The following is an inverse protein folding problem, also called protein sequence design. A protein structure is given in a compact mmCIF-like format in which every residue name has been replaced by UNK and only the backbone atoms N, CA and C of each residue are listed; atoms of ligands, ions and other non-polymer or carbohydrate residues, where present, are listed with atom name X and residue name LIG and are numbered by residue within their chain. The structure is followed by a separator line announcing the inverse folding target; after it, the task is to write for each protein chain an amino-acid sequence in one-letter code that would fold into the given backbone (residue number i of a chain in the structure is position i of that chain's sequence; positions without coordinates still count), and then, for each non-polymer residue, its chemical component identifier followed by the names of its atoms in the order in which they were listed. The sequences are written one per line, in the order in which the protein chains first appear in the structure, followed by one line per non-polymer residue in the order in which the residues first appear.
data_IF_782117558136
#
_entry.id   IF_782117558136
#
_cell.length_a   1.000
_cell.length_b   1.000
_cell.length_c   1.000
_cell.angle_alpha   90.00
_cell.angle_beta   90.00
_cell.angle_gamma   90.00
#
_symmetry.space_group_name_H-M   'P 1'
#
loop_
_entity.id
_entity.type
_entity.pdbx_description
1 polymer ?
#
# COMPACT_ATOMS: atom_id res chain seq x y z
N UNK A 1 -4.34 -1.34 -9.86
CA UNK A 1 -4.91 -2.01 -9.10
C UNK A 1 -6.16 -1.57 -9.14
N UNK A 2 -6.76 -0.48 -9.06
CA UNK A 2 -7.97 0.38 -9.30
C UNK A 2 -9.01 -0.66 -10.26
N UNK A 3 -8.29 -0.82 -11.19
CA UNK A 3 -9.10 -2.02 -12.31
C UNK A 3 -9.53 -2.92 -11.62
N UNK A 4 -9.00 -3.84 -11.07
CA UNK A 4 -9.28 -4.62 -10.23
C UNK A 4 -10.00 -4.89 -8.83
N UNK A 5 -9.58 -3.61 -8.11
CA UNK A 5 -10.16 -3.72 -7.17
C UNK A 5 -11.98 -3.04 -7.19
N UNK A 6 -12.11 -1.97 -7.92
CA UNK A 6 -12.82 -1.28 -7.98
C UNK A 6 -14.09 -1.82 -7.83
N UNK A 7 -14.67 -2.24 -8.59
CA UNK A 7 -15.75 -3.12 -9.08
C UNK A 7 -15.82 -3.97 -7.48
N UNK A 8 -15.29 -4.57 -6.60
CA UNK A 8 -15.28 -5.33 -5.63
C UNK A 8 -15.90 -4.48 -4.26
N UNK A 9 -15.72 -2.80 -3.85
CA UNK A 9 -15.84 -1.57 -3.47
C UNK A 9 -16.83 -1.05 -3.93
N UNK A 10 -17.59 -0.65 -2.79
CA UNK A 10 -18.40 0.57 -2.92
C UNK A 10 -18.09 2.13 -3.32
N UNK A 11 -16.25 2.16 -2.60
CA UNK A 11 -15.51 3.42 -3.34
C UNK A 11 -14.09 3.03 -3.18
N UNK A 12 -13.24 3.63 -4.41
CA UNK A 12 -11.71 3.37 -4.18
C UNK A 12 -10.87 4.75 -4.57
N UNK A 13 -10.09 4.49 -3.91
CA UNK A 13 -8.90 5.70 -4.44
C UNK A 13 -7.73 5.70 -4.62
N UNK A 14 -7.04 5.87 -5.61
CA UNK A 14 -5.99 5.86 -5.84
C UNK A 14 -5.29 7.38 -5.79
N UNK A 15 -4.14 7.26 -5.24
CA UNK A 15 -3.24 8.55 -4.94
C UNK A 15 -1.83 8.04 -5.54
N UNK A 16 -1.49 9.27 -6.11
CA UNK A 16 -0.29 9.12 -6.44
C UNK A 16 0.54 10.56 -6.59
N UNK A 17 2.07 10.72 -6.49
CA UNK A 17 2.44 12.27 -6.68
C UNK A 17 2.38 12.32 -8.06
N UNK A 18 2.61 11.80 -8.51
CA UNK A 18 2.74 12.06 -10.75
C UNK A 18 1.67 12.74 -11.04
N UNK A 19 1.40 13.99 -11.24
CA UNK A 19 0.24 14.29 -12.48
C UNK A 19 0.36 13.58 -13.51
N UNK A 20 1.22 13.23 -14.35
CA UNK A 20 1.04 12.77 -14.95
C UNK A 20 0.80 10.92 -15.44
N UNK A 21 1.11 10.58 -13.38
CA UNK A 21 0.92 9.14 -13.73
C UNK A 21 -0.91 9.44 -13.46
N UNK A 22 -1.04 10.18 -12.93
CA UNK A 22 -2.84 10.73 -12.82
C UNK A 22 -3.68 10.69 -13.74
N UNK A 23 -2.93 11.32 -14.84
CA UNK A 23 -3.61 11.47 -16.45
C UNK A 23 -3.70 10.23 -16.67
N UNK A 24 -2.66 9.16 -16.72
CA UNK A 24 -2.69 8.09 -17.53
C UNK A 24 -4.00 6.89 -16.72
N UNK A 25 -3.58 7.28 -15.34
CA UNK A 25 -4.63 6.08 -14.86
C UNK A 25 -6.50 6.68 -14.85
N UNK A 26 -6.69 8.22 -15.19
CA UNK A 26 -7.98 8.61 -15.41
C UNK A 26 -8.46 8.10 -16.88
N UNK A 27 -7.78 8.33 -17.86
CA UNK A 27 -7.61 8.16 -19.34
C UNK A 27 -8.45 6.16 -19.12
N UNK A 28 -7.46 5.48 -18.27
CA UNK A 28 -7.61 3.95 -18.15
C UNK A 28 -8.91 3.93 -17.46
N UNK A 29 -9.45 4.57 -15.93
CA UNK A 29 -10.83 4.50 -15.56
C UNK A 29 -11.90 5.03 -16.44
N UNK A 30 -11.62 6.01 -17.62
CA UNK A 30 -12.94 6.46 -17.88
C UNK A 30 -12.79 5.54 -19.39
N UNK A 31 -12.11 4.56 -19.91
CA UNK A 31 -12.32 4.20 -20.93
C UNK A 31 -12.90 2.75 -20.11
N UNK A 32 -12.88 2.28 -19.14
CA UNK A 32 -13.86 1.14 -18.35
C UNK A 32 -14.49 1.55 -17.78
N UNK A 33 -14.80 2.60 -17.76
CA UNK A 33 -16.29 3.32 -16.95
C UNK A 33 -16.42 2.82 -15.95
N UNK A 34 -15.12 3.04 -14.56
CA UNK A 34 -15.28 2.76 -13.59
C UNK A 34 -16.05 4.38 -13.16
N UNK A 35 -17.07 4.18 -12.60
CA UNK A 35 -17.95 5.53 -11.81
C UNK A 35 -17.53 5.63 -10.15
N UNK A 36 -17.02 5.07 -9.51
CA UNK A 36 -16.47 4.30 -7.92
C UNK A 36 -15.31 4.44 -7.73
N UNK A 37 -14.39 4.78 -8.61
CA UNK A 37 -12.99 5.25 -8.60
C UNK A 37 -12.53 6.74 -8.76
N UNK A 38 -11.96 7.27 -7.62
CA UNK A 38 -11.21 8.58 -7.44
C UNK A 38 -10.15 8.91 -7.63
N UNK A 39 -9.18 9.57 -8.07
CA UNK A 39 -7.75 9.75 -8.04
C UNK A 39 -7.56 11.06 -7.40
N UNK A 40 -6.55 10.81 -6.30
CA UNK A 40 -5.97 12.22 -5.44
C UNK A 40 -4.17 12.28 -6.03
N UNK A 41 -4.05 13.69 -5.93
CA UNK A 41 -2.85 13.99 -6.09
C UNK A 41 -2.14 13.86 -4.76
N UNK A 42 -1.53 12.99 -4.21
CA UNK A 42 -0.34 13.14 -2.45
C UNK A 42 0.64 12.61 -2.20
N UNK A 43 0.78 12.49 -1.66
CA UNK A 43 2.41 12.37 -0.53
C UNK A 43 2.02 10.79 -0.43
N UNK A 44 2.87 10.23 -0.01
CA UNK A 44 2.60 8.67 0.44
C UNK A 44 3.18 8.96 1.49
N UNK A 45 3.89 9.68 2.51
CA UNK A 45 4.23 10.17 3.34
C UNK A 45 3.00 11.16 4.55
N UNK A 46 2.54 11.84 3.73
CA UNK A 46 1.53 12.42 4.29
C UNK A 46 -0.03 12.04 3.07
N UNK A 47 -0.96 10.84 3.56
CA UNK A 47 -1.78 10.70 2.61
C UNK A 47 -2.93 11.61 3.33
N UNK A 48 -3.66 12.55 1.35
CA UNK A 48 -5.19 13.02 1.60
C UNK A 48 -6.37 12.66 1.32
N UNK A 49 -5.85 11.40 2.66
CA UNK A 49 -6.92 10.20 3.01
C UNK A 49 -7.73 10.23 4.29
N UNK A 50 -9.07 10.02 4.53
CA UNK A 50 -9.39 9.80 5.66
C UNK A 50 -8.90 9.03 6.56
N UNK A 51 -8.74 9.04 7.74
CA UNK A 51 -8.25 8.45 9.12
C UNK A 51 -8.92 7.22 9.28
N UNK A 52 -8.89 5.88 9.44
CA UNK A 52 -9.94 5.70 10.35
C UNK A 52 -11.10 4.72 9.14
N UNK A 53 -10.74 5.12 7.87
CA UNK A 53 -11.49 4.97 6.97
C UNK A 53 -11.75 3.75 6.19
N UNK A 54 -10.44 3.32 5.43
CA UNK A 54 -10.51 2.19 4.62
C UNK A 54 -11.02 0.49 5.25
N UNK A 55 -11.13 -0.18 4.60
CA UNK A 55 -11.14 -1.66 4.81
C UNK A 55 -10.36 -2.23 4.00
N UNK A 56 -9.23 -1.84 3.06
CA UNK A 56 -8.20 -1.93 2.37
C UNK A 56 -7.15 -0.89 1.89
N UNK A 57 -6.16 -1.05 1.97
CA UNK A 57 -5.36 -0.47 1.58
C UNK A 57 -4.15 -1.28 1.20
N UNK A 58 -3.75 -0.77 -0.49
CA UNK A 58 -2.63 -1.40 -1.10
C UNK A 58 -1.53 -0.69 -1.71
N UNK A 59 -0.69 -0.73 -1.53
CA UNK A 59 0.95 0.11 -1.98
C UNK A 59 1.21 -0.90 -2.70
N UNK A 60 1.69 -0.64 -4.24
CA UNK A 60 1.76 -1.48 -5.41
C UNK A 60 3.38 -0.98 -5.57
N UNK A 61 4.49 -1.59 -5.77
CA UNK A 61 5.46 -1.37 -6.10
C UNK A 61 6.24 0.21 -6.02
N UNK A 62 5.89 0.84 -5.03
CA UNK A 62 6.16 2.01 -4.41
C UNK A 62 7.43 2.05 -3.56
N UNK A 63 7.62 0.80 -2.41
CA UNK A 63 8.30 0.97 -1.50
C UNK A 63 10.05 1.15 -1.86
N UNK A 64 10.23 0.46 -2.92
CA UNK A 64 11.49 0.65 -3.59
C UNK A 64 12.36 1.83 -3.84
N UNK A 65 11.38 3.17 -4.58
CA UNK A 65 11.21 4.18 -4.68
C UNK A 65 11.95 4.99 -3.24
N UNK A 66 11.21 4.68 -1.70
CA UNK A 66 11.18 5.58 -0.72
C UNK A 66 12.71 5.79 -0.35
N UNK A 67 12.57 6.75 0.87
CA UNK A 67 13.67 7.02 1.39
C UNK A 67 12.90 6.15 2.86
N UNK A 68 11.92 6.51 3.79
CA UNK A 68 11.36 5.78 5.02
C UNK A 68 10.00 4.90 4.31
N UNK A 69 9.92 3.68 4.30
CA UNK A 69 9.07 2.61 4.07
C UNK A 69 8.13 2.96 4.58
N UNK A 70 8.91 2.70 6.54
CA UNK A 70 7.85 2.45 7.79
C UNK A 70 6.91 3.51 7.85
N UNK A 71 7.57 5.22 7.67
CA UNK A 71 6.80 6.14 7.78
C UNK A 71 5.70 6.03 6.50
N UNK A 72 6.12 5.42 5.52
CA UNK A 72 4.66 5.28 3.99
C UNK A 72 4.24 4.43 5.22
N UNK A 73 4.17 3.47 5.45
CA UNK A 73 3.27 1.97 6.04
C UNK A 73 2.61 2.74 7.13
N UNK A 74 3.03 3.38 7.60
CA UNK A 74 2.35 3.97 8.70
C UNK A 74 1.26 5.12 8.88
N UNK A 75 1.90 5.99 7.69
CA UNK A 75 0.85 6.68 6.95
C UNK A 75 -0.48 5.84 6.19
N UNK A 76 -0.04 4.57 5.49
CA UNK A 76 -1.33 3.58 5.22
C UNK A 76 -1.86 3.19 6.05
N UNK A 77 -1.70 2.70 7.26
CA UNK A 77 -2.33 2.35 8.31
C UNK A 77 -2.86 2.73 8.97
N UNK A 78 -2.34 4.21 9.29
CA UNK A 78 -3.41 5.44 9.69
C UNK A 78 -5.04 5.70 8.84
N UNK A 79 -4.61 5.10 7.51
CA UNK A 79 -5.78 5.06 6.45
C UNK A 79 -7.06 4.27 7.06
N UNK A 80 -6.47 3.30 7.69
CA UNK A 80 -6.96 1.44 7.32
C UNK A 80 -8.11 2.37 9.00
N UNK A 81 -9.30 1.82 8.82
CA UNK A 81 -10.48 1.35 10.25
C UNK A 81 -9.77 0.31 10.67
N UNK A 82 -10.41 0.22 11.96
CA UNK A 82 -9.95 -0.92 12.91
C UNK A 82 -10.51 -2.30 12.32
N UNK A 83 -9.59 -2.99 12.47
CA UNK A 83 -9.57 -4.57 11.33
C UNK A 83 -9.23 -4.52 10.16
N UNK A 84 -9.06 -3.31 9.29
CA UNK A 84 -8.74 -3.27 7.96
C UNK A 84 -7.86 -3.68 7.54
N UNK A 85 -7.10 -4.04 6.08
CA UNK A 85 -6.14 -4.94 5.94
C UNK A 85 -5.04 -3.45 4.98
N UNK A 86 -3.66 -3.63 5.12
CA UNK A 86 -2.52 -3.42 4.65
C UNK A 86 -2.42 -4.73 3.08
N UNK A 87 -2.18 -4.60 1.93
CA UNK A 87 -1.76 -5.44 1.12
C UNK A 87 -0.48 -4.69 0.57
N UNK A 88 1.06 -4.81 0.71
CA UNK A 88 1.70 -4.51 0.42
C UNK A 88 2.40 -5.74 -0.40
N UNK A 89 2.74 -5.25 -2.06
CA UNK A 89 3.02 -5.80 -3.36
C UNK A 89 4.35 -5.22 -3.63
N UNK A 90 5.66 -5.41 -3.64
CA UNK A 90 6.53 -5.43 -3.68
C UNK A 90 7.98 -6.32 -4.17
N UNK A 91 8.98 -5.68 -4.73
CA UNK A 91 10.22 -6.71 -5.21
C UNK A 91 10.69 -7.68 -3.78
N UNK A 92 10.77 -9.02 -4.31
CA UNK A 92 11.72 -10.02 -3.86
C UNK A 92 13.41 -9.40 -4.00
N UNK A 93 14.38 -9.37 -3.20
CA UNK A 93 15.66 -8.98 -2.99
C UNK A 93 15.95 -9.65 -4.14
N UNK A 94 17.23 -9.01 -5.58
CA UNK A 94 17.70 -9.06 -6.67
C UNK A 94 19.19 -8.48 -6.87
N UNK A 95 19.70 -8.46 -7.94
CA UNK A 95 21.07 -8.10 -8.08
C UNK A 95 20.89 -7.10 -9.50
N UNK A 96 19.09 -6.41 -10.25
CA UNK A 96 19.68 -6.13 -11.23
C UNK A 96 19.88 -4.99 -10.86
N UNK A 97 21.35 -4.03 -11.03
CA UNK A 97 21.80 -3.02 -10.56
C UNK A 97 20.86 -1.94 -11.42
N UNK A 98 20.93 -2.18 -12.69
CA UNK A 98 20.29 -1.40 -13.76
C UNK A 98 18.88 -0.10 -13.57
N UNK A 99 18.38 -0.95 -12.76
CA UNK A 99 16.94 -0.68 -12.12
C UNK A 99 17.45 0.27 -11.80
N UNK A 100 18.60 1.22 -10.49
CA UNK A 100 19.25 2.25 -10.29
C UNK A 100 18.94 3.37 -10.87
N UNK A 101 19.99 3.01 -12.35
CA UNK A 101 20.02 4.09 -13.12
C UNK A 101 19.66 4.54 -13.88
N UNK A 102 18.38 3.18 -14.58
CA UNK A 102 17.36 3.49 -15.51
C UNK A 102 16.24 3.55 -14.94
N UNK A 103 15.60 3.32 -13.62
CA UNK A 103 14.50 3.33 -13.24
C UNK A 103 14.46 4.31 -11.86
N UNK A 104 15.49 4.73 -11.23
CA UNK A 104 15.69 4.96 -9.67
C UNK A 104 15.12 4.31 -8.49
N UNK A 105 15.18 3.38 -8.95
CA UNK A 105 15.46 2.47 -7.23
C UNK A 105 15.99 2.44 -6.48
N UNK A 106 15.60 2.61 -5.50
CA UNK A 106 15.97 3.02 -4.08
C UNK A 106 16.77 2.18 -3.73
N UNK A 107 15.91 0.80 -3.78
CA UNK A 107 15.95 -0.67 -2.98
C UNK A 107 16.33 -1.46 -4.01
N UNK A 108 16.68 -2.81 -4.39
CA UNK A 108 16.61 -4.10 -5.31
C UNK A 108 15.80 -4.88 -4.42
N UNK A 109 14.64 -4.56 -4.29
CA UNK A 109 13.77 -5.36 -3.35
C UNK A 109 13.87 -5.18 -2.04
N UNK A 110 13.25 -6.00 -1.22
CA UNK A 110 13.09 -6.16 0.22
C UNK A 110 13.33 -7.89 0.61
N UNK A 111 13.55 -8.52 1.92
CA UNK A 111 13.59 -9.47 2.14
C UNK A 111 11.96 -9.51 3.09
N UNK A 112 11.78 -10.91 3.52
CA UNK A 112 10.62 -11.38 3.98
C UNK A 112 10.68 -10.71 5.32
N UNK A 113 11.75 -10.32 6.01
CA UNK A 113 11.43 -10.44 7.49
C UNK A 113 11.50 -8.17 7.38
N UNK A 114 12.45 -7.91 6.85
CA UNK A 114 12.03 -6.42 6.36
C UNK A 114 10.41 -5.68 6.27
N UNK A 115 10.08 -6.03 5.44
CA UNK A 115 8.83 -5.87 5.01
C UNK A 115 7.83 -6.14 6.30
N UNK A 116 7.81 -7.26 6.51
CA UNK A 116 6.80 -7.92 8.22
C UNK A 116 7.51 -7.12 8.86
N UNK A 117 8.32 -6.64 9.14
CA UNK A 117 9.04 -5.75 10.13
C UNK A 117 8.66 -4.50 10.56
N UNK A 118 8.24 -3.81 8.96
CA UNK A 118 7.43 -2.36 9.11
C UNK A 118 6.53 -2.63 9.39
N UNK A 119 5.62 -3.79 8.96
CA UNK A 119 4.43 -3.85 9.11
C UNK A 119 3.80 -3.84 11.06
N UNK A 120 4.48 -4.93 11.20
CA UNK A 120 4.57 -5.10 12.68
C UNK A 120 4.61 -3.93 13.69
N UNK A 121 6.10 -3.17 13.22
CA UNK A 121 6.39 -1.36 13.76
C UNK A 121 5.27 -0.73 13.39
N UNK A 122 4.38 -0.82 12.51
CA UNK A 122 3.15 0.23 12.04
C UNK A 122 2.01 -0.43 12.94
N UNK A 123 2.20 -1.62 13.38
CA UNK A 123 0.92 -1.84 14.48
C UNK A 123 0.04 -2.89 13.70
N UNK A 124 0.25 -3.51 13.03
CA UNK A 124 -0.28 -4.98 11.92
C UNK A 124 -0.01 -6.12 12.70
N UNK A 125 -0.88 -6.92 12.26
CA UNK A 125 -0.49 -8.38 12.02
C UNK A 125 -0.05 -8.68 10.62
N UNK A 126 0.99 -9.49 10.43
CA UNK A 126 1.55 -10.31 8.91
C UNK A 126 0.47 -11.39 9.14
N UNK A 127 -0.25 -11.90 8.27
CA UNK A 127 -1.27 -12.98 8.58
C UNK A 127 -1.06 -13.66 7.13
N UNK A 128 -0.16 -13.26 5.93
CA UNK A 128 0.04 -14.09 4.74
C UNK A 128 1.20 -13.12 4.38
N UNK A 129 2.26 -14.08 3.50
CA UNK A 129 3.65 -14.18 2.67
C UNK A 129 3.52 -14.45 1.60
N UNK A 130 3.07 -13.89 0.46
CA UNK A 130 3.43 -14.95 -1.05
C UNK A 130 4.43 -14.49 -1.75
N UNK A 131 5.22 -15.11 -2.65
CA UNK A 131 6.36 -14.63 -3.39
C UNK A 131 5.75 -15.38 -4.92
N UNK A 132 5.89 -14.44 -5.62
CA UNK A 132 5.37 -15.05 -6.73
C UNK A 132 6.66 -14.79 -7.73
N UNK A 133 7.33 -16.23 -8.33
CA UNK A 133 8.47 -15.96 -9.45
C UNK A 133 7.86 -15.83 -10.49
N UNK A 134 8.82 -15.61 -11.50
CA UNK A 134 8.39 -15.74 -12.75
C UNK A 134 8.30 -17.04 -13.36
N UNK A 135 7.52 -16.81 -14.41
CA UNK A 135 7.56 -18.49 -14.82
C UNK A 135 8.58 -19.09 -15.71
N UNK A 136 9.35 -20.04 -16.06
CA UNK A 136 10.22 -20.62 -17.30
C UNK A 136 9.98 -20.02 -18.23
N UNK A 137 10.93 -19.09 -18.76
CA UNK A 137 11.20 -18.55 -20.26
C UNK A 137 10.61 -16.96 -20.01
N UNK A 138 10.32 -16.72 -18.96
CA UNK A 138 10.23 -15.15 -18.46
C UNK A 138 11.39 -14.31 -18.26
N UNK A 139 12.27 -14.25 -19.22
CA UNK A 139 13.40 -13.54 -18.78
C UNK A 139 13.62 -12.25 -18.44
N UNK A 140 14.31 -11.58 -17.42
CA UNK A 140 14.13 -10.16 -16.91
C UNK A 140 13.17 -9.87 -16.23
N UNK A 141 12.22 -10.63 -15.68
CA UNK A 141 11.49 -10.09 -14.56
C UNK A 141 11.71 -10.92 -13.45
N UNK A 142 11.60 -10.14 -12.66
CA UNK A 142 12.09 -10.40 -11.14
C UNK A 142 10.49 -10.75 -10.27
N UNK A 143 10.92 -11.71 -9.20
CA UNK A 143 10.11 -11.84 -8.38
C UNK A 143 9.65 -10.84 -7.27
N UNK A 144 8.17 -11.07 -8.03
CA UNK A 144 7.21 -9.63 -6.58
C UNK A 144 6.80 -10.77 -5.30
N UNK A 145 7.05 -9.98 -4.02
CA UNK A 145 6.30 -10.60 -3.37
C UNK A 145 5.09 -9.74 -2.63
N UNK A 146 4.10 -10.58 -2.26
CA UNK A 146 3.15 -9.76 -1.38
C UNK A 146 3.28 -10.13 0.21
N UNK A 147 2.85 -9.26 0.96
CA UNK A 147 2.30 -9.14 2.54
C UNK A 147 0.83 -8.32 2.47
N UNK A 148 0.59 -9.41 3.59
CA UNK A 148 -0.85 -8.95 4.07
C UNK A 148 -0.67 -9.06 5.49
N UNK A 149 -1.63 -7.83 5.92
CA UNK A 149 -0.95 -7.30 7.43
C UNK A 149 -2.63 -6.81 7.78
N UNK A 150 -2.86 -7.20 8.88
CA UNK A 150 -4.64 -6.70 9.45
C UNK A 150 -3.73 -5.51 10.81
N UNK A 151 -4.85 -4.90 10.28
CA UNK A 151 -4.99 -3.74 11.72
C UNK A 151 -5.68 -4.73 13.02
N UNK A 152 -4.77 -4.78 14.34
CA UNK A 152 -4.97 -5.29 15.51
C UNK A 152 -6.26 -4.35 16.01
N UNK A 153 -6.46 -3.11 15.71
CA UNK A 153 -7.47 -2.08 16.52
C UNK A 153 -8.96 -3.06 16.42
N UNK A 154 -9.83 -3.41 17.51
CA UNK A 154 -11.27 -3.44 17.70
C UNK A 154 -12.08 -2.29 17.73
N UNK A 155 -13.10 -2.25 17.47
CA UNK A 155 -14.04 -1.93 17.27
C UNK A 155 -14.72 -2.05 18.69
N UNK A 156 -14.43 -1.42 19.50
CA UNK A 156 -15.47 -1.56 20.90
C UNK A 156 -16.40 -0.46 20.92
N UNK A 157 -17.27 -1.10 21.77
CA UNK A 157 -18.56 -0.08 22.10
C UNK A 157 -17.77 0.90 23.02
N UNK A 158 -18.12 2.48 22.86
CA UNK A 158 -17.66 3.20 24.17
C UNK A 158 -17.90 2.92 25.02
N UNK A 159 -16.87 2.87 26.26
CA UNK A 159 -17.04 2.49 27.50
C UNK A 159 -17.23 4.26 27.86
N UNK A 160 -18.71 4.60 28.65
CA UNK A 160 -19.03 5.65 28.90
C UNK A 160 -17.75 6.71 29.91
N UNK A 161 -17.18 7.39 29.46
CA UNK A 161 -16.28 8.13 29.71
C UNK A 161 -16.61 8.98 30.77
N UNK A 162 -16.60 8.20 31.98
CA UNK A 162 -16.30 9.12 33.61
C UNK A 162 -15.00 9.69 33.79
N UNK A 163 -14.18 9.38 32.72
CA UNK A 163 -12.67 9.94 33.15
C UNK A 163 -12.34 11.55 32.35
N UNK A 164 -12.80 12.67 33.02
CA UNK A 164 -12.13 13.66 32.65
C UNK A 164 -10.96 13.80 33.32
N UNK A 165 -9.74 14.04 32.31
CA UNK A 165 -8.22 14.42 32.59
C UNK A 165 -8.16 15.32 32.01
N UNK A 166 -7.28 16.76 32.63
CA UNK A 166 -6.98 17.69 32.17
C UNK A 166 -5.13 17.87 32.64
N UNK A 167 -4.77 18.37 31.57
CA UNK A 167 -3.20 18.76 31.29
C UNK A 167 -2.65 19.43 32.30
#
# INVERSE_FOLDING_TARGET
MLEILAPLATRAVGVDQSPQMLSVARARIERIGLRNAQLRQGDIYALPVEPDFYDLVVMHQVLHYLDDPLRAIREATRALRPGGRLVIVDFAPHEEESLRSVHAHRRLGFTAEEVAGYMTAAGLEVSMRRDLAPEPGEGGKLTVSLWLGRDRRVIADPLPLTAREVA
#
